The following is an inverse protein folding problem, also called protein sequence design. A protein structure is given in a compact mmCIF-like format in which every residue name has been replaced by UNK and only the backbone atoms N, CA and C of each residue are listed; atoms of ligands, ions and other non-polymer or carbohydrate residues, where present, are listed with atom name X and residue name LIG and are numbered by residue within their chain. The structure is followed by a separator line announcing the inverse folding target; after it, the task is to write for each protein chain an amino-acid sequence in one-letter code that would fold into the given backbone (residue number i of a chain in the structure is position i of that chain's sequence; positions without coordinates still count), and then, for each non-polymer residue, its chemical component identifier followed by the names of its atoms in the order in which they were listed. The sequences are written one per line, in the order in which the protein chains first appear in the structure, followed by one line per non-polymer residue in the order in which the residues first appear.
data_IF_955076552374
#
_entry.id   IF_955076552374
#
_cell.length_a   1.000
_cell.length_b   1.000
_cell.length_c   1.000
_cell.angle_alpha   90.00
_cell.angle_beta   90.00
_cell.angle_gamma   90.00
#
_symmetry.space_group_name_H-M   'P 1'
#
loop_
_entity.id
_entity.type
_entity.pdbx_description
1 polymer ?
#
# COMPACT_ATOMS: atom_id res chain seq x y z
N UNK A 1 -27.33 -11.63 39.16
CA UNK A 1 -25.87 -10.77 38.90
C UNK A 1 -25.06 -11.40 38.08
N UNK A 2 -24.54 -12.59 38.74
CA UNK A 2 -22.97 -13.28 38.00
C UNK A 2 -23.48 -14.00 36.78
N UNK A 3 -24.96 -14.09 36.16
CA UNK A 3 -24.98 -14.82 35.01
C UNK A 3 -25.42 -13.25 33.94
N UNK A 4 -25.32 -12.15 34.45
CA UNK A 4 -25.60 -10.87 33.31
C UNK A 4 -23.95 -10.23 33.40
N UNK A 5 -23.19 -10.50 34.00
CA UNK A 5 -21.70 -9.80 33.67
C UNK A 5 -21.12 -11.17 32.87
N UNK A 6 -21.12 -12.76 32.49
CA UNK A 6 -21.13 -13.23 31.59
C UNK A 6 -21.39 -13.13 30.07
N UNK A 7 -22.55 -12.81 30.03
CA UNK A 7 -23.32 -12.45 28.99
C UNK A 7 -22.51 -11.27 28.55
N UNK A 8 -22.11 -10.13 29.11
CA UNK A 8 -21.26 -8.90 28.61
C UNK A 8 -19.94 -9.09 28.01
N UNK A 9 -19.44 -9.75 28.87
CA UNK A 9 -18.27 -10.35 28.77
C UNK A 9 -17.61 -10.86 27.40
N UNK A 10 -18.61 -11.75 26.95
CA UNK A 10 -18.52 -12.80 25.39
C UNK A 10 -19.12 -12.21 24.55
N UNK A 11 -19.66 -10.63 24.63
CA UNK A 11 -20.06 -9.70 23.44
C UNK A 11 -18.59 -8.89 22.81
N UNK A 12 -18.13 -8.71 24.27
CA UNK A 12 -16.90 -7.46 24.03
C UNK A 12 -15.57 -8.54 22.85
N UNK A 13 -15.47 -9.51 23.65
CA UNK A 13 -14.26 -10.98 23.29
C UNK A 13 -15.07 -10.79 21.56
N UNK A 14 -15.92 -10.69 21.38
CA UNK A 14 -16.24 -10.83 19.83
C UNK A 14 -15.93 -9.89 18.70
N UNK A 15 -16.31 -8.36 19.22
CA UNK A 15 -15.95 -7.12 18.69
C UNK A 15 -14.48 -6.98 18.34
N UNK A 16 -13.82 -7.89 19.22
CA UNK A 16 -12.04 -7.65 18.93
C UNK A 16 -11.26 -8.80 18.08
N UNK A 17 -12.53 -9.24 17.04
CA UNK A 17 -11.71 -9.89 15.96
C UNK A 17 -12.29 -9.26 14.72
N UNK A 18 -13.17 -8.24 14.61
CA UNK A 18 -13.49 -7.76 13.81
C UNK A 18 -13.32 -6.66 13.32
N UNK A 19 -11.60 -6.12 13.96
CA UNK A 19 -11.27 -4.95 13.40
C UNK A 19 -10.31 -4.99 12.67
N UNK A 20 -10.01 -4.19 11.60
CA UNK A 20 -9.18 -4.80 10.06
C UNK A 20 -7.40 -4.25 11.48
N UNK A 21 -6.50 -4.71 10.89
CA UNK A 21 -5.34 -4.78 11.89
C UNK A 21 -4.53 -4.12 10.44
N UNK A 22 -3.58 -2.77 10.94
CA UNK A 22 -3.27 -2.39 10.13
C UNK A 22 -1.56 -2.99 9.98
N UNK A 23 -1.34 -3.67 8.55
CA UNK A 23 0.26 -4.59 8.51
C UNK A 23 1.11 -3.51 8.54
N UNK A 24 0.96 -2.36 7.50
CA UNK A 24 1.91 -1.29 6.90
C UNK A 24 1.22 -0.25 7.31
N UNK A 25 1.90 1.16 7.19
CA UNK A 25 1.52 2.30 7.37
C UNK A 25 2.80 3.21 6.95
N UNK A 26 2.79 3.85 6.25
CA UNK A 26 4.25 4.60 5.63
C UNK A 26 3.66 6.23 4.92
N UNK A 27 3.88 7.43 5.92
CA UNK A 27 3.53 8.76 4.78
C UNK A 27 4.74 9.18 4.41
N UNK A 28 5.42 8.85 4.18
CA UNK A 28 6.90 9.27 3.50
C UNK A 28 7.61 10.43 4.29
N UNK A 29 7.22 10.55 5.75
CA UNK A 29 8.14 11.74 6.31
C UNK A 29 9.54 11.62 6.06
N UNK A 30 9.99 10.72 5.70
CA UNK A 30 11.62 10.02 5.99
C UNK A 30 12.02 9.01 5.26
N UNK A 31 12.08 9.13 3.66
CA UNK A 31 12.65 8.29 2.73
C UNK A 31 13.48 7.73 3.07
N UNK A 32 14.42 9.04 3.30
CA UNK A 32 16.09 7.96 3.46
C UNK A 32 15.90 7.46 4.53
N UNK A 33 15.45 7.40 5.46
CA UNK A 33 15.44 6.48 6.54
C UNK A 33 14.47 5.01 6.42
N UNK A 34 13.94 4.73 5.49
CA UNK A 34 12.95 3.95 5.01
C UNK A 34 14.08 2.48 5.06
N UNK A 35 15.42 2.37 4.75
CA UNK A 35 16.32 1.49 4.56
C UNK A 35 16.64 0.81 5.58
N UNK A 36 16.81 1.45 7.03
CA UNK A 36 16.70 1.32 8.54
C UNK A 36 15.12 0.46 9.06
N UNK A 37 14.66 0.98 8.44
CA UNK A 37 12.72 0.16 8.77
C UNK A 37 12.92 -1.24 7.80
N UNK A 38 13.73 -1.66 7.33
CA UNK A 38 13.53 -2.72 6.62
C UNK A 38 13.37 -3.08 5.23
N UNK A 39 12.59 -1.68 4.26
CA UNK A 39 12.44 -1.27 3.16
C UNK A 39 14.03 -1.76 1.99
N UNK A 40 13.61 -1.89 0.93
CA UNK A 40 14.40 -1.99 -0.23
C UNK A 40 14.39 -1.40 -1.60
N UNK A 41 15.73 -0.21 -1.53
CA UNK A 41 15.40 0.13 -2.71
C UNK A 41 16.51 -0.65 -3.86
N UNK A 42 15.73 -0.68 -5.39
CA UNK A 42 17.21 -1.78 -5.87
C UNK A 42 16.35 -1.32 -7.70
N UNK A 43 17.90 -0.14 -7.88
CA UNK A 43 17.62 0.06 -9.43
C UNK A 43 18.18 -0.80 -10.27
N UNK A 44 17.47 -1.52 -11.66
CA UNK A 44 17.32 -1.90 -12.73
C UNK A 44 17.09 -1.18 -13.59
N UNK A 45 17.14 -0.24 -13.90
CA UNK A 45 17.12 0.83 -15.17
C UNK A 45 18.46 0.48 -15.48
N UNK A 46 18.60 0.49 -17.02
CA UNK A 46 19.54 0.51 -18.05
C UNK A 46 20.53 1.89 -17.37
N UNK A 47 21.84 1.68 -17.52
CA UNK A 47 22.57 2.43 -16.57
C UNK A 47 22.27 3.25 -14.98
N UNK A 48 22.04 2.47 -14.33
CA UNK A 48 21.38 2.79 -13.03
C UNK A 48 21.49 4.34 -12.58
N UNK A 49 20.68 5.00 -12.34
CA UNK A 49 20.95 6.45 -11.41
C UNK A 49 20.30 6.54 -10.66
N UNK A 50 19.70 7.52 -9.67
CA UNK A 50 18.92 7.51 -8.58
C UNK A 50 17.90 6.53 -8.29
N UNK A 51 17.96 5.73 -6.78
CA UNK A 51 16.63 5.35 -6.08
C UNK A 51 15.48 6.42 -6.01
N UNK A 52 14.59 5.65 -5.62
CA UNK A 52 13.67 6.45 -5.28
C UNK A 52 13.84 7.22 -4.19
N UNK A 53 13.79 8.57 -3.85
CA UNK A 53 14.48 9.49 -2.85
C UNK A 53 13.23 10.20 -2.40
N UNK A 54 13.36 11.32 -1.53
CA UNK A 54 12.77 12.04 -0.78
C UNK A 54 11.59 13.04 -1.33
N UNK A 55 10.68 13.17 -1.81
CA UNK A 55 9.76 14.13 -2.37
C UNK A 55 10.32 15.67 -2.04
N UNK A 56 10.23 16.91 -3.01
CA UNK A 56 10.85 18.18 -2.87
C UNK A 56 10.40 19.44 -2.56
N UNK A 57 10.55 19.74 -2.06
CA UNK A 57 9.31 21.40 -2.10
C UNK A 57 8.79 21.99 -3.48
N UNK A 58 7.66 22.33 -3.88
CA UNK A 58 7.34 22.39 -4.92
C UNK A 58 7.46 22.01 -6.15
N UNK A 59 7.50 20.61 -6.05
CA UNK A 59 7.47 19.62 -7.26
C UNK A 59 6.17 19.41 -7.43
N UNK A 60 5.53 18.36 -6.08
CA UNK A 60 4.19 18.40 -5.99
C UNK A 60 4.28 18.87 -4.28
N UNK A 61 2.61 19.57 -4.17
CA UNK A 61 2.16 19.70 -2.85
C UNK A 61 1.74 18.40 -2.34
N UNK A 62 2.52 18.67 -0.96
CA UNK A 62 2.41 16.97 0.01
C UNK A 62 0.54 16.22 -0.17
N UNK A 63 0.53 14.90 -0.15
CA UNK A 63 -0.47 14.70 -0.08
C UNK A 63 -1.17 15.09 1.44
N UNK A 64 -0.32 14.47 1.85
CA UNK A 64 -0.28 14.73 3.78
C UNK A 64 0.91 15.08 4.41
N UNK A 65 1.51 15.46 6.09
CA UNK A 65 2.32 15.83 6.20
C UNK A 65 2.94 17.25 6.05
N UNK A 66 4.21 16.68 6.09
CA UNK A 66 5.46 17.93 5.58
C UNK A 66 5.35 18.81 4.14
N UNK A 67 6.38 19.71 3.82
CA UNK A 67 6.06 19.88 2.34
C UNK A 67 7.40 19.17 1.37
N UNK A 68 7.85 18.07 1.91
CA UNK A 68 8.80 16.96 1.12
C UNK A 68 7.95 15.70 1.56
N UNK A 69 6.39 15.13 2.37
CA UNK A 69 6.74 14.70 3.04
C UNK A 69 5.76 13.59 1.66
N UNK A 70 6.79 12.75 0.87
CA UNK A 70 6.17 11.57 0.17
C UNK A 70 7.71 11.10 -0.75
N UNK A 71 7.16 9.67 -1.39
CA UNK A 71 8.10 9.14 -1.98
C UNK A 71 8.28 9.42 -3.80
N UNK A 72 9.47 10.20 -4.22
CA UNK A 72 9.34 9.78 -5.52
C UNK A 72 10.46 9.39 -6.19
N UNK A 73 9.92 8.89 -7.67
CA UNK A 73 11.37 8.45 -8.64
C UNK A 73 11.32 9.48 -9.58
N UNK A 74 12.11 9.51 -10.83
CA UNK A 74 11.98 10.12 -11.73
C UNK A 74 13.28 9.67 -12.49
N UNK A 75 12.66 10.69 -14.10
CA UNK A 75 13.76 9.99 -15.67
C UNK A 75 15.40 9.63 -15.18
N UNK A 76 15.60 10.83 -13.29
CA UNK A 76 17.19 10.14 -13.56
C UNK A 76 17.41 9.13 -12.79
N UNK A 77 16.21 7.81 -12.54
CA UNK A 77 16.60 6.36 -12.47
C UNK A 77 17.10 5.64 -13.40
N UNK A 78 17.42 6.18 -15.01
CA UNK A 78 18.22 5.63 -15.52
C UNK A 78 18.96 7.20 -16.00
N UNK A 79 20.07 6.60 -16.85
CA UNK A 79 20.89 7.53 -17.39
C UNK A 79 20.73 8.42 -19.27
N UNK A 80 21.10 9.38 -19.29
CA UNK A 80 20.59 9.76 -20.81
C UNK A 80 21.11 8.42 -21.83
N UNK A 81 20.44 8.63 -23.25
CA UNK A 81 20.80 7.83 -24.45
C UNK A 81 19.36 6.39 -24.39
N UNK A 82 18.76 6.67 -23.85
CA UNK A 82 17.04 5.60 -24.47
C UNK A 82 17.71 4.77 -22.95
N UNK A 83 17.91 5.40 -22.14
CA UNK A 83 18.17 4.66 -20.90
C UNK A 83 16.71 4.00 -20.58
N UNK A 84 16.51 2.51 -20.29
CA UNK A 84 14.89 2.12 -19.78
C UNK A 84 15.37 1.83 -18.43
N UNK A 85 13.74 2.76 -17.58
CA UNK A 85 13.58 2.90 -16.67
C UNK A 85 13.20 1.19 -15.80
N UNK A 86 12.98 1.07 -14.82
CA UNK A 86 13.22 -0.05 -14.08
C UNK A 86 13.56 0.19 -12.30
N UNK A 87 12.63 1.01 -11.48
CA UNK A 87 13.21 1.13 -10.32
C UNK A 87 12.35 1.12 -8.95
N UNK A 88 12.56 0.37 -8.51
CA UNK A 88 11.85 -0.24 -7.53
C UNK A 88 11.77 0.11 -5.88
N UNK A 89 10.72 0.52 -5.16
CA UNK A 89 10.44 0.77 -3.93
C UNK A 89 10.03 -0.27 -3.30
N UNK A 90 10.84 -1.15 -2.59
CA UNK A 90 10.07 -2.26 -1.79
C UNK A 90 9.90 -2.18 -0.64
N UNK A 91 8.49 -2.63 0.08
CA UNK A 91 8.42 -2.73 1.54
C UNK A 91 8.82 -3.60 2.26
N UNK A 92 9.31 -3.05 3.26
CA UNK A 92 9.00 -3.90 4.54
C UNK A 92 8.15 -5.36 4.51
N UNK A 93 8.69 -6.58 5.40
CA UNK A 93 8.16 -7.73 5.02
C UNK A 93 6.83 -7.75 6.16
N UNK A 94 5.81 -7.92 5.76
CA UNK A 94 4.33 -8.16 6.68
C UNK A 94 3.87 -9.14 6.11
N UNK A 95 2.79 -9.62 7.14
CA UNK A 95 2.11 -10.75 7.24
C UNK A 95 1.36 -11.25 6.05
N UNK A 96 1.11 -12.24 5.35
CA UNK A 96 0.22 -12.55 4.16
C UNK A 96 -1.03 -13.47 4.83
N UNK A 97 -1.36 -13.60 6.09
CA UNK A 97 -1.77 -14.93 6.88
C UNK A 97 -3.37 -14.63 6.32
N UNK A 98 -3.53 -13.28 6.60
CA UNK A 98 -5.39 -13.16 6.17
C UNK A 98 -5.41 -12.21 4.74
N UNK A 99 -6.88 -11.64 4.39
CA UNK A 99 -6.99 -11.13 3.02
C UNK A 99 -6.54 -9.58 3.62
N UNK A 100 -5.93 -8.47 2.57
CA UNK A 100 -5.67 -7.27 2.96
C UNK A 100 -6.09 -6.44 1.97
N UNK A 101 -6.60 -5.32 2.33
CA UNK A 101 -7.13 -4.08 1.36
C UNK A 101 -5.35 -3.22 1.69
N UNK A 102 -5.08 -2.89 0.32
CA UNK A 102 -3.76 -2.06 -0.30
C UNK A 102 -4.65 -0.62 -0.29
N UNK A 103 -4.04 0.19 0.54
CA UNK A 103 -4.45 1.89 -0.76
C UNK A 103 -2.67 2.86 -0.46
N UNK A 104 -3.23 3.65 -1.13
CA UNK A 104 -1.69 4.54 -1.52
C UNK A 104 -2.21 5.74 -2.47
N UNK A 105 -1.81 6.73 -2.38
CA UNK A 105 -1.56 7.78 -3.07
C UNK A 105 -1.18 7.75 -3.93
N UNK A 106 -1.00 8.59 -5.50
CA UNK A 106 0.23 8.95 -6.67
C UNK A 106 -0.24 10.41 -6.99
N UNK A 107 0.66 10.81 -7.87
CA UNK A 107 0.81 11.89 -8.58
C UNK A 107 1.82 11.93 -9.55
N UNK A 108 1.80 12.28 -10.91
CA UNK A 108 2.68 12.67 -11.87
C UNK A 108 2.41 14.53 -12.41
N UNK A 109 3.66 14.53 -12.94
CA UNK A 109 3.40 15.76 -13.70
C UNK A 109 2.66 15.76 -14.87
N UNK A 110 1.84 16.76 -15.36
CA UNK A 110 1.00 17.45 -16.07
C UNK A 110 1.59 18.10 -17.31
N UNK A 111 3.00 17.26 -17.71
CA UNK A 111 3.46 17.89 -18.54
C UNK A 111 4.26 17.22 -19.73
N UNK A 112 3.68 16.31 -20.43
CA UNK A 112 3.81 15.87 -21.68
C UNK A 112 4.14 14.75 -21.65
N UNK A 113 5.06 14.45 -20.32
CA UNK A 113 5.53 13.11 -20.17
C UNK A 113 4.75 11.97 -20.01
N UNK A 114 5.81 10.01 -20.19
CA UNK A 114 4.98 9.16 -19.81
C UNK A 114 5.74 8.45 -18.64
N UNK A 115 4.63 8.42 -17.58
CA UNK A 115 5.07 8.10 -16.31
C UNK A 115 4.57 6.70 -16.03
N UNK A 116 4.61 5.72 -15.93
CA UNK A 116 4.21 4.16 -15.80
C UNK A 116 4.80 3.53 -14.24
N UNK A 117 3.91 2.99 -13.11
CA UNK A 117 4.37 2.23 -12.31
C UNK A 117 2.87 0.87 -11.64
N UNK A 118 4.21 0.30 -11.57
CA UNK A 118 3.39 -1.22 -11.52
C UNK A 118 3.33 -1.31 -9.33
N UNK A 119 2.68 -1.81 -9.39
CA UNK A 119 2.63 -2.30 -7.50
C UNK A 119 2.22 -3.62 -7.59
N UNK A 120 3.36 -4.20 -7.33
CA UNK A 120 3.30 -5.79 -7.40
C UNK A 120 3.61 -6.54 -5.69
N UNK A 121 3.45 -7.69 -5.63
CA UNK A 121 3.34 -8.09 -4.60
C UNK A 121 4.50 -9.84 -4.61
N UNK A 122 5.00 -9.87 -3.50
CA UNK A 122 6.15 -10.91 -3.70
C UNK A 122 5.31 -11.79 -2.30
N UNK A 123 5.50 -13.03 -1.77
CA UNK A 123 5.36 -14.04 -1.51
C UNK A 123 5.83 -14.69 -1.00
N UNK A 124 7.30 -14.20 -1.08
CA UNK A 124 8.50 -14.79 -0.32
C UNK A 124 9.04 -14.67 0.41
N UNK A 125 8.35 -14.29 1.84
CA UNK A 125 8.61 -13.66 2.91
C UNK A 125 9.78 -12.40 3.15
N UNK A 126 10.61 -12.71 3.37
CA UNK A 126 11.71 -11.53 3.44
C UNK A 126 12.24 -11.04 2.52
N UNK A 127 12.38 -11.89 0.87
CA UNK A 127 13.59 -11.88 -0.22
C UNK A 127 12.75 -10.47 -0.65
N UNK A 128 13.67 -9.80 -1.36
CA UNK A 128 13.81 -8.88 -2.10
C UNK A 128 14.17 -8.90 -3.66
N UNK A 129 14.03 -10.24 -3.63
CA UNK A 129 14.47 -10.32 -5.40
C UNK A 129 13.26 -9.92 -6.33
N UNK A 130 14.21 -9.33 -7.06
CA UNK A 130 12.75 -8.36 -8.12
C UNK A 130 12.06 -9.70 -8.62
N UNK A 131 12.51 -10.96 -9.31
CA UNK A 131 11.94 -12.24 -10.03
C UNK A 131 11.27 -12.47 -9.33
N UNK A 132 11.29 -12.36 -7.51
CA UNK A 132 9.75 -12.78 -6.92
C UNK A 132 8.73 -11.63 -6.94
N UNK A 133 8.41 -10.71 -7.50
CA UNK A 133 7.13 -10.18 -7.45
C UNK A 133 6.75 -10.32 -8.78
N UNK A 134 5.50 -11.32 -8.67
CA UNK A 134 4.32 -11.72 -9.24
C UNK A 134 3.13 -11.73 -9.76
N UNK A 135 3.14 -11.07 -8.57
CA UNK A 135 1.05 -10.91 -8.81
C UNK A 135 1.26 -9.31 -8.95
N UNK A 136 0.50 -9.13 -9.85
CA UNK A 136 0.56 -7.62 -10.21
C UNK A 136 -0.87 -7.20 -9.41
N UNK A 137 -0.92 -5.67 -8.48
CA UNK A 137 -1.88 -5.59 -7.59
C UNK A 137 -2.75 -4.01 -8.42
N UNK A 138 -1.72 -3.05 -8.80
CA UNK A 138 -2.16 -1.78 -9.56
C UNK A 138 -1.28 -2.02 -10.89
N UNK A 139 -1.58 -1.63 -11.87
CA UNK A 139 -1.13 -0.55 -12.69
C UNK A 139 -1.28 0.78 -13.25
N UNK A 140 -0.57 2.16 -13.39
CA UNK A 140 -0.94 3.10 -13.52
C UNK A 140 -0.31 3.32 -15.04
N UNK A 141 -0.86 3.56 -16.04
CA UNK A 141 -0.35 4.00 -17.63
C UNK A 141 0.10 2.81 -18.16
N UNK A 142 -0.49 1.57 -18.06
CA UNK A 142 0.10 0.44 -18.73
C UNK A 142 0.47 0.58 -20.12
N UNK A 143 -0.35 1.23 -20.84
CA UNK A 143 -0.48 1.56 -22.49
C UNK A 143 0.77 2.57 -22.41
N UNK A 144 1.51 3.22 -21.19
CA UNK A 144 2.60 4.12 -21.89
C UNK A 144 2.05 5.80 -22.58
N UNK A 145 0.95 5.94 -22.35
CA UNK A 145 -0.41 7.54 -23.38
C UNK A 145 0.77 8.10 -22.40
N UNK A 146 0.63 9.04 -23.26
CA UNK A 146 1.36 11.00 -23.06
C UNK A 146 0.35 11.46 -21.85
N UNK A 147 0.52 12.00 -20.51
CA UNK A 147 -0.32 12.20 -19.81
C UNK A 147 -1.26 10.91 -19.56
N UNK A 148 -0.85 9.96 -19.07
CA UNK A 148 -1.82 8.77 -19.12
C UNK A 148 -1.23 8.55 -17.51
N UNK A 149 -0.37 9.10 -16.94
CA UNK A 149 -0.17 8.76 -15.33
C UNK A 149 -1.50 10.18 -14.15
N UNK A 150 -2.05 10.29 -13.53
CA UNK A 150 -2.72 11.08 -12.63
C UNK A 150 -1.97 12.68 -12.62
N UNK A 151 -3.23 13.24 -12.73
CA UNK A 151 -3.23 14.94 -12.43
C UNK A 151 -3.53 15.10 -11.26
N UNK A 152 -2.72 15.33 -10.18
CA UNK A 152 -3.19 15.53 -8.56
C UNK A 152 -2.97 13.96 -8.22
N UNK A 153 -2.84 14.60 -6.70
CA UNK A 153 -3.13 13.05 -5.61
C UNK A 153 -4.41 12.40 -5.91
N UNK A 154 -4.54 11.35 -6.48
CA UNK A 154 -5.16 10.07 -6.91
C UNK A 154 -4.86 8.82 -5.68
N UNK A 155 -6.43 8.46 -5.56
CA UNK A 155 -5.89 7.33 -4.18
C UNK A 155 -6.34 6.05 -5.45
N UNK A 156 -5.57 5.58 -5.36
CA UNK A 156 -5.39 3.82 -5.52
C UNK A 156 -5.48 2.58 -4.80
N UNK A 157 -6.13 1.54 -4.88
CA UNK A 157 -6.78 0.48 -3.89
C UNK A 157 -6.77 -0.99 -4.54
N UNK A 158 -6.13 -1.94 -3.98
CA UNK A 158 -6.33 -3.22 -4.61
C UNK A 158 -6.41 -3.89 -3.27
N UNK A 159 -6.78 -5.33 -3.57
CA UNK A 159 -7.18 -6.62 -2.70
C UNK A 159 -6.05 -7.78 -2.59
N UNK A 160 -6.39 -8.57 -1.99
CA UNK A 160 -5.25 -9.70 -2.15
C UNK A 160 -5.71 -10.47 -1.10
N UNK A 161 -6.10 -11.76 -1.35
CA UNK A 161 -6.58 -12.70 -0.49
C UNK A 161 -5.32 -13.22 0.47
N UNK A 162 -6.00 -13.89 1.53
CA UNK A 162 -4.74 -14.31 2.35
C UNK A 162 -4.07 -15.67 2.11
N UNK A 163 -3.12 -16.05 2.42
CA UNK A 163 -2.55 -17.45 2.02
C UNK A 163 -2.76 -18.30 3.29
N UNK A 164 -3.57 -17.66 4.61
CA UNK A 164 -3.31 -18.82 5.73
C UNK A 164 -1.75 -18.77 6.29
N UNK A 165 -2.01 -19.68 7.48
CA UNK A 165 -0.79 -19.57 8.37
C UNK A 165 0.25 -18.52 8.64
N UNK A 166 1.62 -18.92 8.24
CA UNK A 166 2.63 -18.01 8.42
C UNK A 166 2.75 -17.50 7.13
N UNK A 167 2.36 -17.32 6.42
CA UNK A 167 2.73 -16.58 4.87
C UNK A 167 3.09 -15.42 4.68
N UNK A 168 4.28 -14.48 4.78
CA UNK A 168 4.87 -13.53 4.39
C UNK A 168 5.12 -12.78 3.09
N UNK A 169 5.56 -11.45 3.46
CA UNK A 169 5.50 -11.09 1.76
C UNK A 169 6.14 -9.68 1.98
N UNK A 170 6.47 -9.04 0.63
CA UNK A 170 6.92 -7.92 0.35
C UNK A 170 5.99 -7.18 -0.72
N UNK A 171 5.38 -5.42 -0.76
CA UNK A 171 5.08 -5.24 -1.72
C UNK A 171 6.38 -4.39 -2.45
N UNK A 172 5.92 -3.94 -3.65
CA UNK A 172 6.74 -3.17 -4.74
C UNK A 172 6.46 -2.15 -5.18
N UNK A 173 7.07 -0.59 -5.13
CA UNK A 173 5.81 0.27 -6.31
C UNK A 173 7.72 0.20 -7.79
N UNK A 174 6.87 0.16 -8.39
CA UNK A 174 7.81 0.13 -9.57
C UNK A 174 7.61 0.67 -10.83
N UNK A 175 8.74 2.14 -10.52
CA UNK A 175 8.63 3.08 -11.63
C UNK A 175 9.31 2.55 -13.09
N UNK A 176 8.45 2.72 -13.66
CA UNK A 176 8.66 2.08 -15.24
C UNK A 176 8.93 3.28 -15.97
N UNK A 177 9.74 3.35 -17.29
CA UNK A 177 9.67 4.43 -18.36
C UNK A 177 10.63 4.23 -19.24
N UNK A 178 11.20 5.46 -19.84
CA UNK A 178 12.72 5.76 -20.44
C UNK A 178 12.58 7.32 -20.01
N UNK A 179 14.24 7.46 -20.06
CA UNK A 179 14.96 8.41 -19.58
C UNK A 179 14.64 9.55 -20.36
N UNK A 180 13.99 9.31 -21.80
CA UNK A 180 13.87 10.53 -22.75
C UNK A 180 12.34 10.71 -22.05
N UNK A 181 11.13 10.17 -21.97
CA UNK A 181 9.88 10.16 -22.04
C UNK A 181 9.29 10.15 -20.74
N UNK A 182 10.17 9.74 -19.57
CA UNK A 182 9.20 10.06 -18.01
C UNK A 182 9.84 11.13 -17.78
N UNK A 183 9.14 11.52 -16.86
CA UNK A 183 9.58 13.13 -15.77
C UNK A 183 9.66 12.21 -14.22
N UNK A 184 8.68 12.36 -13.48
CA UNK A 184 8.35 12.39 -12.39
C UNK A 184 7.12 11.25 -11.67
N UNK A 185 7.06 10.21 -11.00
CA UNK A 185 5.97 10.25 -10.14
C UNK A 185 6.35 10.03 -8.37
N UNK A 186 5.44 10.45 -8.07
CA UNK A 186 5.28 10.49 -6.30
C UNK A 186 4.20 9.50 -5.40
N UNK A 187 4.69 8.80 -4.74
CA UNK A 187 3.95 8.36 -3.90
C UNK A 187 3.50 8.86 -2.63
N UNK A 188 2.33 8.88 -1.57
CA UNK A 188 2.05 8.87 -0.30
C UNK A 188 1.06 8.43 -0.10
N UNK A 189 0.77 8.46 1.32
CA UNK A 189 -0.09 8.01 2.48
C UNK A 189 -0.71 6.43 1.97
N UNK A 190 0.33 5.27 2.21
CA UNK A 190 0.47 4.11 2.21
C UNK A 190 0.20 3.53 3.55
N UNK A 191 -1.10 2.79 2.89
CA UNK A 191 -2.03 1.67 4.15
C UNK A 191 -1.94 0.61 3.74
N UNK A 192 -1.49 -0.81 4.52
CA UNK A 192 -1.94 -1.90 4.09
C UNK A 192 -2.79 -2.73 5.22
N UNK A 193 -4.18 -3.09 5.36
CA UNK A 193 -4.74 -3.53 6.61
C UNK A 193 -5.17 -4.80 6.21
N UNK A 194 -5.53 -5.32 6.78
CA UNK A 194 -6.21 -6.88 7.02
C UNK A 194 -7.59 -6.34 7.25
N UNK A 195 -8.45 -7.36 5.65
CA UNK A 195 -10.24 -7.58 5.71
C UNK A 195 -10.64 -8.42 6.71
N UNK A 196 -11.25 -7.63 7.85
CA UNK A 196 -12.12 -8.75 8.61
C UNK A 196 -12.77 -9.51 8.11
N UNK A 197 -12.88 -11.14 8.24
CA UNK A 197 -13.33 -12.51 8.09
C UNK A 197 -15.06 -11.90 7.89
N UNK A 198 -15.69 -12.18 6.66
CA UNK A 198 -17.24 -12.33 7.02
C UNK A 198 -17.75 -12.53 7.94
N UNK A 199 -17.38 -13.95 8.15
CA UNK A 199 -17.99 -14.65 9.52
C UNK A 199 -17.95 -13.69 10.81
N UNK A 200 -16.79 -12.83 10.94
CA UNK A 200 -16.77 -11.87 12.02
C UNK A 200 -18.02 -10.63 11.88
N UNK A 201 -18.22 -9.85 11.32
CA UNK A 201 -19.34 -9.83 10.89
C UNK A 201 -20.77 -9.94 10.95
N UNK A 202 -20.80 -11.50 10.48
CA UNK A 202 -22.00 -12.22 10.86
C UNK A 202 -22.33 -12.35 12.31
N UNK A 203 -20.96 -12.30 13.19
CA UNK A 203 -21.49 -12.54 14.33
C UNK A 203 -21.89 -10.90 15.06
N UNK A 204 -20.94 -10.03 14.98
CA UNK A 204 -21.51 -8.91 15.24
C UNK A 204 -22.55 -8.78 15.07
N UNK A 205 -23.36 -8.66 13.96
CA UNK A 205 -24.75 -8.80 13.15
C UNK A 205 -25.18 -9.66 14.61
N UNK A 206 -25.15 -10.68 14.54
CA UNK A 206 -26.23 -12.02 15.78
C UNK A 206 -26.08 -11.15 16.90
N UNK A 207 -24.77 -10.41 17.30
CA UNK A 207 -24.82 -10.22 18.81
C UNK A 207 -25.58 -8.60 19.02
N UNK A 208 -25.53 -7.98 17.98
CA UNK A 208 -26.97 -6.60 17.84
C UNK A 208 -27.84 -7.06 17.84
N UNK A 209 -28.35 -8.02 17.31
CA UNK A 209 -29.99 -9.15 17.14
C UNK A 209 -30.08 -8.90 18.60
N UNK A 210 -29.14 -10.23 19.36
CA UNK A 210 -29.38 -10.81 20.44
C UNK A 210 -29.84 -10.16 21.51
N UNK A 211 -28.74 -9.14 21.35
CA UNK A 211 -28.80 -7.65 22.67
C UNK A 211 -29.92 -7.04 22.43
N UNK A 212 -30.41 -6.57 21.34
CA UNK A 212 -32.12 -5.82 20.37
C UNK A 212 -33.03 -7.00 21.45
N UNK A 213 -33.11 -7.64 20.93
CA UNK A 213 -33.87 -8.90 21.95
C UNK A 213 -34.18 -8.71 23.28
N UNK A 214 -32.75 -9.13 23.44
CA UNK A 214 -32.68 -9.11 24.95
C UNK A 214 -33.09 -7.98 25.93
N UNK A 215 -32.58 -6.53 25.44
CA UNK A 215 -33.88 -5.02 25.77
C UNK A 215 -34.96 -5.35 25.95
N UNK A 216 -35.85 -6.11 24.34
CA UNK A 216 -37.08 -5.99 24.61
C UNK A 216 -38.03 -6.76 25.72
N UNK A 217 -37.34 -8.10 25.34
CA UNK A 217 -37.89 -8.38 27.12
C UNK A 217 -37.85 -8.13 28.23
N UNK A 218 -36.97 -7.02 28.52
CA UNK A 218 -36.61 -6.21 29.63
C UNK A 218 -37.78 -5.15 29.88
N UNK A 219 -37.75 -4.49 28.99
CA UNK A 219 -38.96 -3.56 28.89
C UNK A 219 -40.85 -4.00 29.21
N UNK A 220 -40.83 -4.91 28.60
CA UNK A 220 -42.28 -5.97 28.85
C UNK A 220 -42.23 -6.69 29.83
#
# INVERSE_FOLDING_TARGET
MRKQLLSVLALSAAMASAQASTLLSEGFDNVGGLAAQGWVFTNKSTNPGSNWLQGADGVFAPQAGGPTSYATATYNSAKPAGGAIENWLITKTFSLSQSFQLSFYANAMADGFIDQLDVMLSTNGSSSATSGFTHLLVSINPAGDVNGAPFGWTRYTATFDGLGGSASGRLAFVYKGSYDTADAIALDTLDVSTVPEPASYALIALGLVGAAVAQRRRKA
#
